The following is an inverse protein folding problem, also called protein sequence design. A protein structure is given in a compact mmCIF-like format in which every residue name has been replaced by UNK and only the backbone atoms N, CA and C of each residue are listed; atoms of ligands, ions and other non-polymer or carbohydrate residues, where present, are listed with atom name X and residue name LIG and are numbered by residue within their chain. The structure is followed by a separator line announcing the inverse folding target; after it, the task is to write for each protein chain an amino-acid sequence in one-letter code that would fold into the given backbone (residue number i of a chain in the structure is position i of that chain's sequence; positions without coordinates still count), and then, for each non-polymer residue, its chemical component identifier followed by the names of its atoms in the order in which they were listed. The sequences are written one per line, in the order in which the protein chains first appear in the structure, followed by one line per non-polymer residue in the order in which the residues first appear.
data_IF_016123501293
#
_entry.id   IF_016123501293
#
_cell.length_a   1.000
_cell.length_b   1.000
_cell.length_c   1.000
_cell.angle_alpha   90.00
_cell.angle_beta   90.00
_cell.angle_gamma   90.00
#
_symmetry.space_group_name_H-M   'P 1'
#
loop_
_entity.id
_entity.type
_entity.pdbx_description
1 polymer ?
#
# COMPACT_ATOMS: atom_id res chain seq x y z
N UNK A 1 23.41 10.66 -3.34
CA UNK A 1 21.99 10.39 -2.73
C UNK A 1 21.86 9.30 -1.62
N UNK A 2 21.77 9.30 -0.54
CA UNK A 2 21.65 8.39 0.81
C UNK A 2 19.87 8.12 0.49
N UNK A 3 19.63 6.64 0.65
CA UNK A 3 18.44 6.40 1.11
C UNK A 3 18.47 5.40 2.53
N UNK A 4 17.49 5.44 3.25
CA UNK A 4 16.74 5.33 4.34
C UNK A 4 15.91 3.79 4.13
N UNK A 5 16.13 2.41 4.56
CA UNK A 5 15.03 1.83 4.24
C UNK A 5 14.94 1.67 5.69
N UNK A 6 13.35 1.17 5.57
CA UNK A 6 12.63 1.01 6.81
C UNK A 6 11.85 -0.20 6.84
N UNK A 7 12.26 -1.54 7.73
CA UNK A 7 11.91 -2.50 7.94
C UNK A 7 10.83 -2.53 9.66
N UNK A 8 9.78 -2.52 9.70
CA UNK A 8 9.29 -3.30 10.61
C UNK A 8 9.05 -4.46 10.99
N UNK A 9 9.54 -4.93 12.19
CA UNK A 9 9.41 -6.26 12.54
C UNK A 9 8.75 -6.95 13.64
N UNK A 10 7.86 -8.04 13.09
CA UNK A 10 6.84 -8.28 14.39
C UNK A 10 6.73 -10.15 14.20
N UNK A 11 6.78 -10.76 14.33
CA UNK A 11 6.62 -12.31 14.45
C UNK A 11 7.01 -13.07 13.32
N UNK A 12 8.27 -12.39 12.83
CA UNK A 12 8.42 -12.93 11.41
C UNK A 12 9.85 -13.72 11.06
N UNK A 13 9.95 -14.40 12.20
CA UNK A 13 11.40 -14.84 12.13
C UNK A 13 11.80 -15.82 11.24
N UNK A 14 10.65 -16.30 10.25
CA UNK A 14 10.99 -17.33 9.40
C UNK A 14 11.08 -17.06 7.76
N UNK A 15 11.09 -15.77 7.89
CA UNK A 15 11.55 -14.80 6.56
C UNK A 15 12.12 -13.45 6.47
N UNK A 16 12.95 -12.67 8.02
CA UNK A 16 13.48 -12.12 8.31
C UNK A 16 14.27 -11.85 7.64
N UNK A 17 15.69 -12.64 7.69
CA UNK A 17 17.05 -12.93 6.90
C UNK A 17 16.64 -12.92 5.53
N UNK A 18 15.70 -13.34 4.79
CA UNK A 18 15.67 -13.51 3.32
C UNK A 18 15.29 -11.85 3.19
N UNK A 19 14.67 -11.10 3.84
CA UNK A 19 14.13 -9.96 3.55
C UNK A 19 15.37 -9.55 3.92
N UNK A 20 15.73 -8.88 5.09
CA UNK A 20 17.88 -8.26 5.31
C UNK A 20 18.12 -8.85 3.76
N UNK A 21 19.03 -10.29 4.28
CA UNK A 21 19.92 -10.25 2.42
C UNK A 21 18.85 -9.12 1.58
N UNK A 22 18.34 -9.50 0.74
CA UNK A 22 17.29 -8.68 -0.41
C UNK A 22 18.13 -7.27 -0.53
N UNK A 23 18.20 -7.07 0.87
CA UNK A 23 18.65 -5.58 0.84
C UNK A 23 20.26 -4.86 0.82
N UNK A 24 21.15 -5.69 1.55
CA UNK A 24 22.49 -5.77 1.78
C UNK A 24 23.41 -6.41 0.79
N UNK A 25 22.65 -7.63 0.17
CA UNK A 25 23.15 -7.90 -0.90
C UNK A 25 23.44 -6.96 -2.34
N UNK A 26 22.25 -5.49 -2.08
CA UNK A 26 22.39 -4.99 -3.54
C UNK A 26 23.64 -4.09 -3.57
N UNK A 27 24.31 -4.09 -4.68
CA UNK A 27 25.13 -3.48 -5.62
C UNK A 27 25.49 -1.75 -4.72
N UNK A 28 23.88 -1.32 -4.66
CA UNK A 28 24.37 -0.18 -3.97
C UNK A 28 24.66 -0.08 -2.94
N UNK A 29 25.15 0.88 -2.66
CA UNK A 29 25.60 1.09 -1.05
C UNK A 29 25.69 2.32 -0.40
N UNK A 30 25.35 3.57 -0.86
CA UNK A 30 25.01 4.42 0.07
C UNK A 30 23.62 4.55 1.05
N UNK A 31 23.49 3.28 1.50
CA UNK A 31 21.76 3.47 2.61
C UNK A 31 22.15 3.22 4.01
N UNK A 32 21.33 3.48 4.55
CA UNK A 32 21.19 2.73 6.19
C UNK A 32 19.70 1.97 6.29
N UNK A 33 19.86 0.80 7.07
CA UNK A 33 18.71 -0.20 7.10
C UNK A 33 18.41 0.25 8.43
N UNK A 34 17.13 -0.18 8.27
CA UNK A 34 16.49 0.73 9.71
C UNK A 34 15.59 -0.92 9.82
N UNK A 35 15.91 -1.43 11.10
CA UNK A 35 14.94 -2.50 12.09
C UNK A 35 14.13 -2.20 12.93
N UNK A 36 13.11 -1.97 13.08
CA UNK A 36 12.00 -1.70 14.32
C UNK A 36 11.29 -3.00 14.80
N UNK A 37 11.93 -3.59 15.54
CA UNK A 37 11.19 -4.44 15.92
C UNK A 37 10.26 -4.10 16.90
N UNK A 38 9.27 -4.02 16.94
CA UNK A 38 8.14 -4.11 17.29
C UNK A 38 7.46 -5.09 18.59
N UNK A 39 8.48 -5.48 19.67
CA UNK A 39 8.04 -6.35 20.37
C UNK A 39 7.88 -7.65 20.11
N UNK A 40 8.68 -8.11 18.97
CA UNK A 40 8.22 -9.65 19.14
C UNK A 40 8.80 -10.60 19.90
N UNK A 41 8.08 -11.59 20.08
CA UNK A 41 8.04 -12.23 20.97
C UNK A 41 9.08 -13.83 20.89
N UNK A 42 9.11 -13.88 19.37
CA UNK A 42 9.29 -14.64 19.10
C UNK A 42 11.29 -14.22 18.81
N UNK A 43 12.28 -15.01 17.79
CA UNK A 43 13.47 -14.76 18.18
C UNK A 43 14.23 -13.74 17.02
N UNK A 44 13.15 -12.78 16.64
CA UNK A 44 13.19 -11.37 15.52
C UNK A 44 14.54 -10.56 16.48
N UNK A 45 13.94 -10.39 17.56
CA UNK A 45 14.79 -9.31 18.19
C UNK A 45 16.43 -9.33 18.23
N UNK A 46 17.12 -11.06 18.47
CA UNK A 46 18.41 -11.10 18.41
C UNK A 46 18.84 -11.69 16.96
N UNK A 47 17.81 -11.91 16.12
CA UNK A 47 18.61 -12.03 14.90
C UNK A 47 18.49 -10.45 13.96
N UNK A 48 17.54 -9.26 14.95
CA UNK A 48 18.46 -7.78 14.59
C UNK A 48 19.35 -7.61 14.74
N UNK A 49 19.77 -7.68 16.15
CA UNK A 49 21.21 -7.05 16.82
C UNK A 49 22.16 -8.18 15.88
N UNK A 50 21.97 -9.37 15.44
CA UNK A 50 23.25 -10.12 15.05
C UNK A 50 23.66 -9.60 13.35
N UNK A 51 22.29 -8.76 13.15
CA UNK A 51 22.55 -8.25 11.38
C UNK A 51 23.17 -6.72 11.95
N UNK A 52 22.93 -6.28 12.61
CA UNK A 52 23.63 -5.15 12.67
C UNK A 52 24.88 -5.18 13.21
N UNK A 53 25.12 -6.28 14.09
CA UNK A 53 26.68 -6.41 14.50
C UNK A 53 27.54 -6.92 12.81
N UNK A 54 26.95 -7.66 11.92
CA UNK A 54 28.07 -7.69 10.72
C UNK A 54 27.49 -7.16 9.82
N UNK A 55 26.80 -5.86 9.69
CA UNK A 55 26.75 -4.50 8.89
C UNK A 55 26.30 -3.36 9.21
N UNK A 56 27.47 -2.76 9.33
CA UNK A 56 27.55 -0.72 9.98
C UNK A 56 26.33 0.07 9.14
N UNK A 57 25.86 -0.56 8.27
CA UNK A 57 24.67 0.17 7.81
C UNK A 57 23.13 -0.36 8.62
N UNK A 58 23.30 -1.39 8.98
CA UNK A 58 22.39 -1.78 9.88
C UNK A 58 22.01 -0.43 11.00
N UNK A 59 20.69 -0.33 11.33
CA UNK A 59 20.63 0.42 13.18
C UNK A 59 19.10 -0.15 13.16
N UNK A 60 19.14 -1.20 14.59
CA UNK A 60 18.14 -1.49 15.26
C UNK A 60 17.32 -0.28 16.39
N UNK A 61 15.98 -0.65 16.61
CA UNK A 61 15.28 0.21 17.24
C UNK A 61 14.37 -1.12 18.26
N UNK A 62 14.88 -1.44 19.85
CA UNK A 62 13.67 -2.21 19.69
C UNK A 62 12.42 -1.77 20.60
N UNK A 63 11.39 -1.74 20.67
CA UNK A 63 10.09 -0.87 21.11
C UNK A 63 8.96 -1.84 21.96
N UNK A 64 7.73 -1.35 22.63
CA UNK A 64 6.76 -2.00 23.07
C UNK A 64 5.96 -2.16 22.09
N UNK A 65 5.06 -3.12 21.73
CA UNK A 65 4.64 -3.58 20.29
C UNK A 65 3.36 -2.76 20.22
N UNK A 66 3.05 -1.58 19.07
CA UNK A 66 2.59 -0.60 18.97
C UNK A 66 1.70 -0.10 17.95
N UNK A 67 2.49 -1.26 17.02
CA UNK A 67 1.41 -1.70 15.52
C UNK A 67 2.65 -1.28 14.57
N UNK A 68 2.06 -1.84 13.16
CA UNK A 68 2.17 -1.46 12.11
C UNK A 68 3.20 0.26 11.57
N UNK A 69 2.08 0.93 12.03
CA UNK A 69 2.18 2.36 11.83
C UNK A 69 2.96 2.85 12.82
N UNK A 70 3.26 2.45 14.05
CA UNK A 70 4.36 2.82 15.10
C UNK A 70 5.54 2.52 14.93
N UNK A 71 5.82 1.95 13.87
CA UNK A 71 7.09 0.60 13.94
C UNK A 71 7.55 1.93 12.47
N UNK A 72 6.92 2.23 11.54
CA UNK A 72 7.11 2.53 10.14
C UNK A 72 7.42 4.27 10.46
N UNK A 73 6.80 4.71 11.38
CA UNK A 73 6.51 6.28 11.92
C UNK A 73 7.75 6.20 12.86
N UNK A 74 8.88 5.18 13.68
CA UNK A 74 9.71 5.43 14.29
C UNK A 74 11.20 5.14 13.56
N UNK A 75 11.02 4.47 12.51
CA UNK A 75 12.14 4.39 12.32
C UNK A 75 11.78 5.75 11.05
N UNK A 76 10.96 6.44 10.31
CA UNK A 76 10.98 7.39 9.89
C UNK A 76 11.76 8.87 10.56
N UNK A 77 11.57 8.51 11.83
CA UNK A 77 11.99 9.18 12.87
C UNK A 77 13.36 9.85 13.16
N UNK A 78 13.83 8.20 12.88
CA UNK A 78 15.70 8.42 12.93
C UNK A 78 16.27 8.55 11.57
N UNK A 79 15.52 8.32 10.59
CA UNK A 79 16.03 7.63 9.30
C UNK A 79 16.92 9.17 8.75
N UNK A 80 18.10 9.72 7.97
CA UNK A 80 18.85 10.21 7.83
C UNK A 80 18.60 10.65 6.30
N UNK A 81 18.63 9.68 5.48
CA UNK A 81 18.89 9.50 4.47
C UNK A 81 17.59 10.90 3.63
N UNK A 82 18.26 10.85 2.32
CA UNK A 82 17.09 12.02 1.58
C UNK A 82 16.02 11.40 0.72
N UNK A 83 15.98 10.18 0.80
CA UNK A 83 14.74 9.40 0.60
C UNK A 83 14.82 8.13 0.90
N UNK A 84 13.45 7.68 1.73
CA UNK A 84 12.73 6.28 2.32
C UNK A 84 11.90 5.84 1.88
N UNK A 85 12.42 4.02 1.72
CA UNK A 85 11.51 3.73 1.24
C UNK A 85 10.85 2.29 2.91
N UNK A 86 10.14 1.48 2.46
CA UNK A 86 9.18 0.40 3.32
C UNK A 86 9.50 -1.40 2.42
N UNK A 87 9.85 -1.53 3.64
CA UNK A 87 10.53 -3.24 2.94
C UNK A 87 9.16 -3.71 4.11
N UNK A 88 8.37 -4.41 3.71
CA UNK A 88 7.57 -5.25 4.91
C UNK A 88 8.51 -6.80 4.76
N UNK A 89 8.53 -7.16 6.15
CA UNK A 89 9.43 -8.21 6.75
C UNK A 89 9.30 -9.41 6.40
N UNK A 90 7.97 -10.02 5.72
CA UNK A 90 7.81 -11.04 5.26
C UNK A 90 8.06 -10.72 3.65
N UNK A 91 8.52 -9.52 2.80
CA UNK A 91 8.45 -9.35 1.67
C UNK A 91 10.33 -10.01 1.24
N UNK A 92 10.42 -9.26 -0.08
CA UNK A 92 11.63 -8.98 -0.24
C UNK A 92 11.78 -8.11 -1.99
N UNK A 93 13.18 -7.71 -1.82
CA UNK A 93 12.93 -6.96 -3.37
C UNK A 93 14.12 -7.90 -4.28
N UNK A 94 14.12 -8.00 -5.82
CA UNK A 94 14.65 -8.01 -6.83
C UNK A 94 15.80 -7.78 -6.76
N UNK A 95 16.82 -8.43 -7.48
CA UNK A 95 18.59 -7.95 -7.57
C UNK A 95 18.50 -6.71 -8.56
N UNK A 96 19.72 -5.97 -8.36
CA UNK A 96 19.68 -4.71 -8.74
C UNK A 96 18.34 -3.53 -8.55
N UNK A 97 17.69 -3.74 -7.89
CA UNK A 97 16.93 -2.79 -7.29
C UNK A 97 16.43 -1.41 -7.09
N UNK A 98 17.82 -1.67 -5.75
CA UNK A 98 17.93 -0.63 -4.93
C UNK A 98 18.86 0.47 -6.18
N UNK A 99 19.86 -0.08 -7.14
CA UNK A 99 20.98 0.65 -7.86
C UNK A 99 19.91 1.08 -8.91
N UNK A 100 18.81 0.75 -9.81
CA UNK A 100 18.25 1.01 -10.56
C UNK A 100 17.12 2.20 -10.26
N UNK A 101 17.09 1.97 -8.82
CA UNK A 101 15.93 3.53 -8.21
C UNK A 101 16.85 4.87 -8.05
N UNK A 102 17.47 3.94 -7.63
CA UNK A 102 19.24 5.15 -7.17
C UNK A 102 19.35 5.89 -8.67
N UNK A 103 20.12 5.49 -9.10
CA UNK A 103 20.57 6.19 -10.81
C UNK A 103 19.21 6.81 -11.18
N UNK A 104 17.61 6.08 -10.88
CA UNK A 104 16.47 7.04 -11.56
C UNK A 104 16.55 8.64 -10.83
N UNK A 105 16.47 8.36 -9.23
CA UNK A 105 16.51 9.37 -8.69
C UNK A 105 17.47 10.55 -8.64
N UNK A 106 19.01 9.81 -8.81
CA UNK A 106 20.11 10.86 -8.96
C UNK A 106 19.77 11.48 -10.23
N UNK A 107 19.11 10.84 -11.48
CA UNK A 107 18.96 11.71 -12.76
C UNK A 107 17.57 12.90 -13.10
N UNK A 108 16.93 12.18 -12.02
CA UNK A 108 15.60 13.14 -12.11
C UNK A 108 15.56 13.95 -10.52
N UNK A 109 16.09 14.40 -9.94
CA UNK A 109 16.15 15.24 -8.30
C UNK A 109 15.20 15.70 -7.99
N UNK A 110 14.59 16.24 -9.05
CA UNK A 110 13.11 16.60 -8.63
C UNK A 110 11.82 15.94 -8.20
N UNK A 111 12.16 14.53 -8.41
CA UNK A 111 10.94 13.78 -8.17
C UNK A 111 10.62 13.55 -6.47
N UNK A 112 9.41 13.64 -6.44
CA UNK A 112 9.31 13.43 -4.73
C UNK A 112 8.58 11.81 -4.52
N UNK A 113 7.95 11.55 -5.42
CA UNK A 113 7.78 10.24 -5.13
C UNK A 113 8.32 9.28 -6.50
N UNK A 114 8.99 8.13 -6.18
CA UNK A 114 8.98 6.80 -7.51
C UNK A 114 8.49 5.91 -6.96
N UNK A 115 7.71 4.79 -8.00
CA UNK A 115 7.02 3.76 -7.77
C UNK A 115 7.12 2.76 -9.05
N UNK A 116 7.71 1.58 -8.66
CA UNK A 116 8.01 0.63 -9.18
C UNK A 116 7.27 -0.20 -9.00
N UNK A 117 7.56 -1.56 -10.19
CA UNK A 117 6.74 -3.03 -10.54
C UNK A 117 6.98 -3.69 -9.16
N UNK A 118 5.77 -4.06 -8.97
CA UNK A 118 5.52 -5.24 -8.01
C UNK A 118 4.85 -6.82 -8.39
N UNK A 119 6.21 -7.77 -7.77
CA UNK A 119 5.13 -9.10 -8.05
C UNK A 119 4.13 -9.53 -6.53
N UNK A 120 2.96 -9.14 -6.82
CA UNK A 120 1.85 -9.24 -5.93
C UNK A 120 1.47 -11.14 -5.73
N UNK A 121 1.26 -10.98 -4.47
CA UNK A 121 1.06 -12.67 -4.21
C UNK A 121 2.08 -13.76 -4.40
N UNK A 122 3.44 -13.43 -4.40
CA UNK A 122 4.36 -14.39 -4.33
C UNK A 122 4.01 -15.74 -4.25
N UNK A 123 4.59 -16.84 -4.78
CA UNK A 123 4.29 -17.99 -4.04
C UNK A 123 2.74 -18.37 -3.94
N UNK A 124 1.91 -17.69 -4.49
CA UNK A 124 0.64 -18.12 -4.67
C UNK A 124 -0.40 -18.04 -5.79
N UNK A 125 -1.19 -19.34 -6.12
CA UNK A 125 -2.01 -19.32 -7.25
C UNK A 125 -2.50 -17.96 -7.82
N UNK A 126 -2.68 -17.12 -7.19
CA UNK A 126 -2.83 -15.20 -7.09
C UNK A 126 -1.94 -14.60 -7.87
N UNK A 127 -1.05 -15.03 -7.80
CA UNK A 127 0.77 -14.25 -8.56
C UNK A 127 0.26 -13.65 -9.46
N UNK A 128 0.75 -12.59 -9.50
CA UNK A 128 0.15 -11.14 -10.55
C UNK A 128 1.24 -9.93 -10.15
N UNK A 129 1.66 -9.59 -11.37
CA UNK A 129 2.37 -8.17 -11.50
C UNK A 129 1.95 -7.17 -11.37
N UNK A 130 1.91 -6.06 -10.51
CA UNK A 130 2.03 -4.97 -11.00
C UNK A 130 2.84 -4.42 -11.56
N UNK A 131 2.30 -4.02 -12.88
CA UNK A 131 3.54 -3.11 -13.98
C UNK A 131 2.86 -2.10 -14.50
N UNK A 132 4.17 -0.98 -14.76
CA UNK A 132 3.99 0.28 -15.35
C UNK A 132 4.87 0.14 -16.99
N UNK A 133 3.65 -0.20 -17.81
CA UNK A 133 4.40 -0.34 -19.37
C UNK A 133 4.64 0.23 -20.01
N UNK A 134 4.75 2.12 -19.29
CA UNK A 134 5.33 2.86 -19.70
C UNK A 134 6.08 3.29 -18.72
N UNK A 135 7.13 4.23 -18.54
CA UNK A 135 7.43 5.42 -17.64
C UNK A 135 7.08 6.27 -17.66
N UNK A 136 5.93 6.78 -16.63
CA UNK A 136 5.26 8.26 -16.36
C UNK A 136 5.20 9.19 -15.34
N UNK A 137 5.59 10.27 -15.79
CA UNK A 137 6.16 11.56 -14.52
C UNK A 137 4.43 12.22 -14.47
N UNK A 138 3.88 12.34 -13.34
CA UNK A 138 2.81 13.22 -13.15
C UNK A 138 2.97 14.35 -12.02
N UNK A 139 2.73 15.21 -12.69
CA UNK A 139 2.54 16.85 -12.25
C UNK A 139 1.27 17.31 -11.72
N UNK A 140 0.37 16.54 -11.91
CA UNK A 140 -1.26 16.39 -11.28
C UNK A 140 -1.24 15.14 -10.35
N UNK A 141 -1.16 14.79 -9.17
CA UNK A 141 -1.46 14.12 -8.13
C UNK A 141 -2.92 13.10 -8.22
N UNK A 142 -3.56 14.27 -8.42
CA UNK A 142 -5.33 13.65 -8.49
C UNK A 142 -5.03 13.37 -9.90
N UNK A 143 -4.39 13.24 -11.03
CA UNK A 143 -4.35 12.44 -12.21
C UNK A 143 -3.72 10.93 -12.12
N UNK A 144 -2.40 10.93 -10.74
CA UNK A 144 -2.16 9.59 -10.24
C UNK A 144 -2.95 8.81 -10.06
N UNK A 145 -3.72 9.14 -8.39
CA UNK A 145 -4.92 8.77 -7.84
C UNK A 145 -5.98 8.21 -8.85
N UNK A 146 -6.32 8.85 -9.89
CA UNK A 146 -7.83 8.36 -10.03
C UNK A 146 -7.33 7.91 -11.64
N UNK A 147 -6.30 8.68 -12.09
CA UNK A 147 -6.27 7.66 -13.60
C UNK A 147 -5.72 6.65 -13.57
N UNK A 148 -4.39 6.95 -12.89
CA UNK A 148 -3.53 5.86 -12.96
C UNK A 148 -3.71 4.53 -11.61
N UNK A 149 -5.49 4.90 -11.14
CA UNK A 149 -5.59 4.28 -10.00
C UNK A 149 -4.64 3.66 -8.95
N UNK A 150 -4.12 4.98 -8.37
CA UNK A 150 -3.56 4.75 -7.29
C UNK A 150 -4.18 3.94 -5.99
N UNK A 151 -5.41 4.19 -6.13
CA UNK A 151 -6.35 3.64 -5.16
C UNK A 151 -6.60 1.80 -4.97
N UNK A 152 -5.58 1.32 -5.76
CA UNK A 152 -5.58 0.06 -6.27
C UNK A 152 -4.15 -0.66 -5.60
N UNK A 153 -3.13 0.30 -5.71
CA UNK A 153 -1.88 -0.21 -4.94
C UNK A 153 -1.32 1.23 -4.33
N UNK A 154 -1.76 1.49 -3.28
CA UNK A 154 -1.42 2.36 -2.62
C UNK A 154 -0.33 1.95 -1.27
N UNK A 155 0.20 0.46 -1.62
CA UNK A 155 1.21 0.20 -1.03
C UNK A 155 2.63 0.64 -0.52
N UNK A 156 2.72 0.98 0.75
CA UNK A 156 3.54 2.06 0.97
C UNK A 156 5.22 0.77 0.50
N UNK A 157 5.46 0.22 0.03
CA UNK A 157 6.40 -0.92 0.44
C UNK A 157 6.87 -1.11 -1.08
N UNK A 158 5.86 -0.77 -2.46
CA UNK A 158 7.05 -0.56 -3.87
C UNK A 158 6.81 0.87 -4.05
N UNK A 159 7.25 1.81 -3.27
CA UNK A 159 7.76 3.31 -3.55
C UNK A 159 8.93 3.80 -2.89
N UNK A 160 9.34 4.42 -3.32
CA UNK A 160 10.61 5.63 -2.55
C UNK A 160 9.93 7.00 -2.66
N UNK A 161 10.23 7.59 -1.74
CA UNK A 161 9.66 8.96 -0.93
C UNK A 161 10.82 9.41 -0.37
N UNK A 162 10.89 11.26 -0.67
CA UNK A 162 11.27 12.10 -0.58
C UNK A 162 11.08 12.51 1.11
N UNK A 163 11.77 12.35 1.99
CA UNK A 163 11.65 12.32 3.09
C UNK A 163 11.12 13.03 4.12
N UNK A 164 11.75 14.59 3.27
CA UNK A 164 10.67 15.72 3.67
C UNK A 164 9.40 15.54 3.61
N UNK A 165 8.42 14.84 2.45
CA UNK A 165 7.01 14.30 2.67
C UNK A 165 6.85 14.21 3.87
N UNK A 166 7.51 13.32 5.19
CA UNK A 166 7.02 12.80 6.13
C UNK A 166 7.33 13.85 7.07
N UNK A 167 7.49 14.96 6.89
CA UNK A 167 7.58 16.25 8.21
C UNK A 167 6.30 16.34 8.52
N UNK A 168 5.39 16.44 7.64
CA UNK A 168 3.54 16.43 7.81
C UNK A 168 3.09 15.45 8.00
N UNK A 169 3.19 14.54 7.46
CA UNK A 169 2.80 13.11 7.41
C UNK A 169 3.16 12.00 8.23
N UNK A 170 2.56 11.24 8.73
CA UNK A 170 2.83 10.03 9.60
C UNK A 170 1.93 9.03 9.17
N UNK A 171 2.42 7.42 9.39
CA UNK A 171 0.99 6.62 9.31
C UNK A 171 0.28 6.76 10.75
N UNK A 172 -1.29 6.73 10.52
CA UNK A 172 -2.11 7.09 11.48
C UNK A 172 -1.89 5.18 12.42
N UNK A 173 -1.56 5.98 13.34
CA UNK A 173 -1.50 4.34 15.15
C UNK A 173 -2.83 3.81 14.66
N UNK A 174 -3.40 2.44 15.18
CA UNK A 174 -4.35 1.57 15.50
C UNK A 174 -5.45 1.44 14.03
N UNK A 175 -4.66 2.24 13.07
CA UNK A 175 -5.39 1.97 11.53
C UNK A 175 -5.02 1.10 10.61
N UNK A 176 -5.47 -0.10 9.97
CA UNK A 176 -5.28 -0.98 9.11
C UNK A 176 -6.01 -0.44 7.64
N UNK A 177 -4.91 -1.18 6.72
CA UNK A 177 -4.62 -0.42 5.60
C UNK A 177 -4.48 0.87 5.93
N UNK A 178 -3.89 1.25 6.16
CA UNK A 178 -3.22 2.71 6.90
C UNK A 178 -2.86 3.39 5.24
N UNK A 179 -2.06 2.43 4.62
CA UNK A 179 -1.28 2.65 3.32
C UNK A 179 -2.28 3.94 2.53
N UNK A 180 -3.76 3.20 1.96
CA UNK A 180 -4.51 4.45 1.76
C UNK A 180 -4.08 5.88 1.79
N UNK A 181 -5.00 5.92 3.31
CA UNK A 181 -4.73 7.61 3.70
C UNK A 181 -3.31 7.88 3.80
N UNK A 182 -2.41 7.30 4.22
CA UNK A 182 -1.03 7.96 3.70
C UNK A 182 -0.54 8.48 2.76
N UNK A 183 -0.67 7.76 1.71
CA UNK A 183 -0.50 7.59 0.27
C UNK A 183 -1.27 9.13 -0.21
N UNK A 184 -2.78 9.19 0.15
CA UNK A 184 -3.35 10.48 -0.34
C UNK A 184 -3.16 11.54 0.57
N UNK A 185 -2.44 11.59 1.72
CA UNK A 185 -2.21 12.83 2.24
C UNK A 185 -0.67 13.23 1.54
N UNK A 186 0.01 12.16 1.30
CA UNK A 186 1.67 12.69 0.83
C UNK A 186 1.34 12.95 -0.74
N UNK A 187 0.58 12.38 -1.11
CA UNK A 187 0.20 13.15 -2.68
C UNK A 187 -0.02 14.57 -2.39
N UNK A 188 -0.66 15.14 -1.75
CA UNK A 188 -0.78 16.60 -1.48
C UNK A 188 0.16 17.62 -0.91
N UNK A 189 0.98 17.07 -0.53
CA UNK A 189 2.49 17.90 -0.37
C UNK A 189 3.07 17.23 -1.70
N UNK A 190 3.46 16.26 -2.57
CA UNK A 190 3.70 16.27 -3.90
C UNK A 190 3.72 16.56 -5.06
N UNK A 191 5.05 17.19 -5.63
CA UNK A 191 4.86 17.46 -6.66
C UNK A 191 5.13 16.87 -7.63
N UNK A 192 5.90 16.12 -8.26
CA UNK A 192 6.50 15.22 -8.93
C UNK A 192 6.52 13.87 -8.53
N UNK A 193 5.70 13.14 -9.15
CA UNK A 193 5.76 11.27 -8.82
C UNK A 193 5.73 10.38 -10.00
N UNK A 194 6.64 9.99 -10.51
CA UNK A 194 7.20 9.27 -11.47
C UNK A 194 7.16 7.76 -11.10
N UNK A 195 6.87 7.09 -12.16
CA UNK A 195 6.20 5.62 -12.32
C UNK A 195 7.32 4.69 -13.15
N UNK A 196 8.02 3.75 -12.83
CA UNK A 196 8.94 2.99 -13.85
C UNK A 196 8.60 1.84 -13.91
N UNK A 197 9.04 1.03 -15.18
CA UNK A 197 8.84 -0.24 -15.12
C UNK A 197 10.46 -1.62 -15.06
N UNK A 198 11.07 -0.63 -13.62
CA UNK A 198 12.45 -1.71 -13.64
C UNK A 198 12.33 -1.52 -12.28
N UNK A 199 13.04 -2.64 -11.60
CA UNK A 199 13.01 -3.21 -10.25
C UNK A 199 11.77 -4.07 -10.21
N UNK A 200 11.90 -4.91 -8.93
CA UNK A 200 10.88 -5.20 -8.54
C UNK A 200 10.77 -5.16 -7.09
N UNK A 201 9.66 -5.27 -6.85
CA UNK A 201 9.20 -5.43 -5.01
C UNK A 201 8.64 -7.14 -5.17
N UNK A 202 8.78 -8.04 -4.13
CA UNK A 202 8.09 -9.33 -4.14
C UNK A 202 7.03 -8.70 -3.04
N UNK A 203 5.75 -8.67 -3.22
CA UNK A 203 5.08 -8.97 -2.15
C UNK A 203 4.72 -10.87 -2.53
N UNK A 204 4.88 -11.33 -1.01
CA UNK A 204 4.70 -12.73 -0.63
C UNK A 204 3.48 -13.09 -0.26
N UNK A 205 2.99 -13.95 -0.68
CA UNK A 205 1.83 -14.59 0.06
C UNK A 205 1.98 -15.13 1.32
N UNK A 206 1.34 -14.57 2.29
CA UNK A 206 1.29 -14.64 3.90
C UNK A 206 -0.36 -15.17 4.57
N UNK A 207 -0.48 -16.42 4.50
CA UNK A 207 -2.18 -16.73 4.52
C UNK A 207 -2.36 -16.08 6.21
N UNK A 208 -1.15 -16.05 7.12
CA UNK A 208 -2.11 -15.34 8.30
C UNK A 208 -1.20 -13.93 8.64
N UNK A 209 -1.17 -12.94 7.40
CA UNK A 209 -1.00 -11.96 7.16
C UNK A 209 -2.48 -10.99 7.24
N UNK A 210 -2.22 -9.33 7.60
CA UNK A 210 -3.54 -9.13 7.74
C UNK A 210 -4.29 -8.84 6.71
N UNK A 211 -3.75 -8.95 4.97
CA UNK A 211 -4.70 -9.23 3.88
C UNK A 211 -5.62 -10.12 3.90
N UNK A 212 -5.22 -11.28 4.27
CA UNK A 212 -5.59 -12.73 4.39
C UNK A 212 -6.55 -13.25 5.09
N UNK A 213 -6.31 -12.35 6.55
CA UNK A 213 -7.34 -12.79 7.64
C UNK A 213 -8.18 -11.31 7.79
N UNK A 214 -8.29 -10.32 7.05
CA UNK A 214 -8.94 -9.06 7.70
C UNK A 214 -10.33 -9.70 7.32
N UNK A 215 -11.27 -9.41 8.68
CA UNK A 215 -12.55 -9.86 9.19
C UNK A 215 -13.31 -8.45 8.73
N UNK A 216 -14.43 -8.22 9.29
CA UNK A 216 -15.64 -7.64 9.14
C UNK A 216 -15.06 -5.95 9.65
N UNK A 217 -14.29 -6.09 10.81
CA UNK A 217 -13.63 -4.96 11.15
C UNK A 217 -12.37 -3.96 10.67
N UNK A 218 -11.27 -4.60 9.73
CA UNK A 218 -10.38 -4.51 8.54
C UNK A 218 -11.27 -4.14 8.08
N UNK A 219 -12.17 -4.66 7.01
CA UNK A 219 -12.99 -4.20 5.84
C UNK A 219 -13.72 -2.45 6.37
N UNK A 220 -14.39 -2.76 7.35
CA UNK A 220 -14.55 -1.19 7.81
C UNK A 220 -13.89 -0.04 7.84
N UNK A 221 -12.56 -0.64 8.64
CA UNK A 221 -11.69 0.45 8.48
C UNK A 221 -11.30 0.97 6.41
N UNK A 222 -10.75 -0.42 6.09
CA UNK A 222 -10.40 0.16 4.76
C UNK A 222 -11.64 1.09 4.33
N UNK A 223 -12.97 0.81 4.55
CA UNK A 223 -13.99 0.95 3.61
C UNK A 223 -13.95 2.81 3.91
N UNK A 224 -13.72 2.94 5.41
CA UNK A 224 -13.80 4.35 6.00
C UNK A 224 -12.55 5.26 5.47
N UNK A 225 -11.35 4.56 5.44
CA UNK A 225 -10.53 5.55 4.87
C UNK A 225 -10.89 5.74 3.60
N UNK A 226 -11.19 5.73 2.54
CA UNK A 226 -11.73 5.43 1.05
C UNK A 226 -13.05 6.67 1.15
N UNK A 227 -13.83 6.18 2.37
CA UNK A 227 -14.81 7.41 2.52
C UNK A 227 -14.87 8.67 2.89
N UNK A 228 -13.46 8.63 3.55
CA UNK A 228 -12.88 9.97 3.77
C UNK A 228 -12.55 10.64 2.80
N UNK A 229 -11.89 10.17 1.66
CA UNK A 229 -11.39 10.72 0.56
C UNK A 229 -12.26 11.00 -0.76
N UNK A 230 -13.77 10.02 -0.45
CA UNK A 230 -14.58 10.23 -1.02
C UNK A 230 -15.25 11.58 -0.95
N UNK A 231 -15.75 11.90 0.41
CA UNK A 231 -16.07 13.45 0.97
C UNK A 231 -15.41 14.42 0.98
N UNK A 232 -14.24 14.34 0.21
CA UNK A 232 -13.07 15.70 0.00
C UNK A 232 -13.10 15.87 -1.74
N UNK A 233 -13.70 15.06 -2.57
CA UNK A 233 -13.48 15.56 -3.68
C UNK A 233 -14.74 15.77 -4.27
N UNK A 234 -14.51 17.09 -4.90
CA UNK A 234 -15.62 17.37 -5.73
C UNK A 234 -16.03 16.76 -7.20
N UNK A 235 -15.12 16.25 -7.84
CA UNK A 235 -14.79 15.48 -9.03
C UNK A 235 -16.13 14.41 -9.15
N UNK A 236 -16.55 14.67 -10.62
CA UNK A 236 -17.63 14.01 -11.04
C UNK A 236 -17.59 12.72 -12.06
N UNK A 237 -16.40 12.94 -12.69
CA UNK A 237 -15.51 12.41 -13.84
C UNK A 237 -15.85 10.86 -14.35
N UNK A 238 -15.51 10.13 -15.39
CA UNK A 238 -15.06 8.91 -15.46
C UNK A 238 -14.44 8.31 -14.13
N UNK A 239 -13.64 8.39 -14.05
CA UNK A 239 -12.36 8.12 -13.22
C UNK A 239 -13.21 8.51 -12.04
N UNK A 240 -13.23 9.33 -11.50
CA UNK A 240 -14.38 9.52 -9.74
C UNK A 240 -14.95 8.41 -9.93
N UNK A 241 -15.81 7.95 -11.05
CA UNK A 241 -16.99 7.18 -11.20
C UNK A 241 -16.16 5.26 -11.14
N UNK A 242 -15.12 5.27 -11.50
CA UNK A 242 -14.66 4.22 -11.21
C UNK A 242 -13.70 3.95 -9.78
N UNK A 243 -13.53 4.95 -9.29
CA UNK A 243 -13.07 4.94 -8.20
C UNK A 243 -13.94 4.51 -6.58
N UNK A 244 -14.79 5.33 -7.18
CA UNK A 244 -16.24 5.29 -6.13
C UNK A 244 -16.91 3.23 -6.33
N UNK A 245 -16.77 2.52 -7.78
CA UNK A 245 -17.18 1.65 -8.05
C UNK A 245 -16.00 0.51 -7.46
N UNK A 246 -15.07 0.92 -6.85
CA UNK A 246 -14.03 0.32 -6.30
C UNK A 246 -14.22 -0.01 -4.67
N UNK A 247 -14.67 1.33 -4.28
CA UNK A 247 -14.98 1.74 -3.03
C UNK A 247 -16.54 0.47 -2.38
N UNK A 248 -17.11 0.85 -3.46
CA UNK A 248 -18.36 0.39 -3.40
C UNK A 248 -18.35 -1.27 -3.51
N UNK A 249 -17.31 -1.67 -3.84
CA UNK A 249 -17.28 -2.97 -4.07
C UNK A 249 -16.70 -3.44 -2.70
N UNK A 250 -16.04 -2.53 -1.81
CA UNK A 250 -15.81 -2.99 -0.40
C UNK A 250 -16.98 -2.72 0.29
N UNK A 251 -17.74 -1.98 0.66
CA UNK A 251 -19.18 -1.69 0.94
C UNK A 251 -19.83 -3.42 0.65
N UNK A 252 -20.27 -3.90 -0.03
CA UNK A 252 -20.88 -4.43 -0.46
C UNK A 252 -19.97 -5.84 -0.08
N UNK A 253 -18.78 -6.16 0.08
CA UNK A 253 -18.37 -7.22 0.95
C UNK A 253 -18.40 -6.80 2.60
N UNK A 254 -18.33 -5.39 3.02
CA UNK A 254 -18.46 -5.28 4.25
C UNK A 254 -19.98 -5.96 4.76
N UNK A 255 -20.93 -5.31 4.09
CA UNK A 255 -22.79 -5.68 3.75
C UNK A 255 -22.56 -7.13 3.82
N UNK A 256 -22.20 -7.64 3.11
CA UNK A 256 -22.66 -9.34 2.86
C UNK A 256 -21.95 -10.09 4.10
N UNK A 257 -20.97 -9.42 4.89
CA UNK A 257 -20.15 -10.04 6.41
C UNK A 257 -21.35 -9.53 7.60
N UNK A 258 -21.72 -8.45 7.82
CA UNK A 258 -22.49 -7.63 8.76
C UNK A 258 -24.22 -7.64 8.99
N UNK A 259 -24.02 -7.15 7.10
CA UNK A 259 -25.56 -6.48 7.45
C UNK A 259 -25.93 -5.42 7.84
N UNK A 260 -24.83 -4.60 8.20
CA UNK A 260 -24.88 -3.07 8.63
C UNK A 260 -25.28 -2.10 7.89
N UNK A 261 -25.87 -0.91 8.18
CA UNK A 261 -26.38 0.41 7.17
C UNK A 261 -25.27 0.27 6.15
N UNK A 262 -25.41 0.65 5.11
CA UNK A 262 -24.05 0.96 4.27
C UNK A 262 -23.54 2.55 4.57
N UNK A 263 -22.86 2.64 4.45
CA UNK A 263 -21.85 3.90 5.01
C UNK A 263 -21.88 4.99 3.97
N UNK A 264 -21.87 4.36 2.78
CA UNK A 264 -21.76 5.42 1.79
C UNK A 264 -22.95 5.73 1.28
N UNK A 265 -22.77 7.33 0.11
CA UNK A 265 -24.12 7.83 -0.38
C UNK A 265 -24.22 7.63 -1.50
N UNK A 266 -25.43 7.62 -2.17
CA UNK A 266 -25.88 7.10 -3.70
C UNK A 266 -25.58 8.45 -4.36
N UNK A 267 -24.33 7.56 -4.95
CA UNK A 267 -24.06 8.40 -6.46
C UNK A 267 -24.53 7.64 -7.70
N UNK A 268 -25.05 8.71 -9.04
CA UNK A 268 -25.42 8.05 -10.40
C UNK A 268 -24.23 7.60 -10.84
N UNK A 269 -23.90 6.47 -11.31
CA UNK A 269 -23.20 5.75 -12.54
C UNK A 269 -23.35 5.37 -13.55
N UNK A 270 -22.46 5.49 -14.36
CA UNK A 270 -22.91 5.97 -16.01
C UNK A 270 -22.66 4.39 -16.35
N UNK A 271 -23.65 3.24 -16.63
CA UNK A 271 -22.95 2.22 -16.68
C UNK A 271 -22.03 2.39 -18.12
N UNK A 272 -22.04 2.76 -18.99
CA UNK A 272 -21.31 2.72 -20.18
C UNK A 272 -19.58 2.78 -19.94
N UNK A 273 -19.35 3.34 -18.50
CA UNK A 273 -17.97 3.00 -18.12
C UNK A 273 -17.55 1.85 -17.48
N UNK A 274 -18.46 0.43 -17.34
CA UNK A 274 -18.36 -0.78 -16.29
C UNK A 274 -18.16 -1.41 -17.51
N UNK A 275 -17.94 -2.66 -16.94
CA UNK A 275 -17.97 -4.20 -18.09
C UNK A 275 -18.55 -5.13 -17.15
N UNK A 276 -18.78 -6.35 -17.54
CA UNK A 276 -19.54 -7.26 -16.79
C UNK A 276 -20.37 -7.14 -15.43
N UNK A 277 -19.99 -7.50 -14.53
CA UNK A 277 -20.74 -7.48 -13.12
C UNK A 277 -20.76 -5.79 -12.58
N UNK A 278 -19.82 -5.05 -12.88
CA UNK A 278 -19.69 -3.89 -12.02
C UNK A 278 -20.16 -3.11 -12.99
N UNK A 279 -21.31 -3.44 -14.49
CA UNK A 279 -21.88 -2.69 -15.12
C UNK A 279 -23.32 -3.15 -14.62
N UNK A 280 -23.83 -4.03 -14.11
CA UNK A 280 -24.97 -4.82 -13.92
C UNK A 280 -24.91 -4.09 -12.51
N UNK A 281 -24.13 -3.77 -11.57
CA UNK A 281 -23.86 -2.65 -10.08
C UNK A 281 -24.35 -1.51 -10.46
N UNK A 282 -23.53 -0.82 -11.53
CA UNK A 282 -24.33 0.29 -11.55
C UNK A 282 -25.30 0.79 -12.17
N UNK A 283 -26.23 -0.23 -12.94
CA UNK A 283 -27.18 -0.30 -13.15
C UNK A 283 -28.29 -0.24 -12.18
N UNK A 284 -27.98 -1.44 -11.20
CA UNK A 284 -28.62 -1.76 -9.85
C UNK A 284 -28.79 -0.32 -8.81
N UNK A 285 -27.63 0.10 -9.06
CA UNK A 285 -27.71 1.11 -7.76
C UNK A 285 -28.25 2.30 -8.52
N UNK A 286 -28.10 2.67 -9.69
CA UNK A 286 -29.00 4.04 -10.21
C UNK A 286 -30.74 3.51 -10.14
N UNK A 287 -31.33 2.18 -10.81
CA UNK A 287 -32.81 2.11 -10.36
C UNK A 287 -32.78 2.30 -8.74
N UNK A 288 -32.33 1.27 -8.24
CA UNK A 288 -33.07 0.61 -6.38
C UNK A 288 -32.20 1.45 -5.31
N UNK A 289 -30.46 2.02 -5.40
CA UNK A 289 -30.33 2.54 -4.15
C UNK A 289 -29.37 1.93 -3.34
N UNK A 290 -28.45 2.04 -2.80
CA UNK A 290 -27.42 1.23 -2.07
C UNK A 290 -27.75 0.41 -1.34
N UNK A 291 -28.91 0.79 -0.54
CA UNK A 291 -29.54 0.01 0.99
C UNK A 291 -30.16 -1.53 -0.07
N UNK A 292 -30.62 -1.19 -1.47
CA UNK A 292 -31.16 -2.84 -2.00
C UNK A 292 -30.41 -2.90 -2.40
N UNK A 293 -29.55 -2.44 -3.22
CA UNK A 293 -28.42 -2.98 -3.54
C UNK A 293 -27.30 -4.08 -2.98
N UNK A 294 -27.22 -3.76 -1.79
CA UNK A 294 -26.70 -4.53 -1.06
C UNK A 294 -27.40 -5.74 -0.30
N UNK A 295 -28.75 -5.40 -0.04
CA UNK A 295 -29.49 -6.74 -0.16
C UNK A 295 -29.68 -7.48 -0.60
N UNK A 296 -30.12 -7.17 -1.84
CA UNK A 296 -29.82 -7.89 -3.60
C UNK A 296 -28.54 -8.93 -3.42
N UNK A 297 -27.30 -7.89 -3.03
CA UNK A 297 -26.05 -8.38 -3.18
C UNK A 297 -25.46 -9.70 -2.41
N UNK A 298 -26.13 -9.75 -0.96
CA UNK A 298 -26.30 -10.41 0.02
C UNK A 298 -26.60 -11.96 -0.67
N UNK A 299 -27.73 -11.83 -1.14
CA UNK A 299 -28.38 -13.05 -1.86
C UNK A 299 -28.18 -13.75 -2.98
N UNK A 300 -26.51 -13.46 -3.64
CA UNK A 300 -26.03 -13.71 -5.04
C UNK A 300 -25.43 -14.91 -4.66
N UNK A 301 -24.99 -15.63 -5.35
CA UNK A 301 -23.82 -16.35 -5.46
C UNK A 301 -22.87 -15.93 -5.52
N UNK A 302 -21.95 -17.28 -4.44
CA UNK A 302 -20.53 -16.52 -4.06
C UNK A 302 -19.89 -16.03 -5.37
N UNK A 303 -19.78 -16.48 -6.56
CA UNK A 303 -19.12 -15.85 -7.83
C UNK A 303 -19.42 -14.72 -8.26
N UNK A 304 -20.19 -14.00 -7.90
CA UNK A 304 -20.71 -12.66 -7.39
C UNK A 304 -20.00 -11.69 -6.42
N UNK A 305 -19.48 -12.43 -5.37
CA UNK A 305 -18.98 -11.43 -4.31
C UNK A 305 -17.71 -11.62 -4.07
N UNK A 306 -16.70 -12.20 -4.88
CA UNK A 306 -15.13 -12.52 -4.76
C UNK A 306 -14.65 -11.18 -5.61
N UNK A 307 -14.24 -9.74 -4.48
CA UNK A 307 -13.50 -9.11 -5.32
C UNK A 307 -12.34 -9.30 -4.45
N UNK A 308 -11.62 -9.75 -2.96
CA UNK A 308 -10.76 -10.04 -2.36
C UNK A 308 -9.63 -11.20 -2.70
#
# INVERSE_FOLDING_TARGET
MKLSIIIPVYRVEATLNRCIESVVLQDFRDFELILVDDGSPDNCPQMCDDWAERDERIRVIHQENSGLSQARNKGIEISQGDYITFIDSDDFIGPQTLEILADYLANHTETDILEYPAMLFCGSPQQRKLAFPKEKVYYNMMNYWYQGRAYKHSYACNKIYRRELFHEVRFPAGVVFEDICTLYKLLEHTRILATINRGCYYYCYNPKGITATADAKELRMQLMNHIGILRQTERRDRYFQLYYMSVLNIQLDLYNCTGDVPMMHDVYLSPKYFKGKDRIKAILLNMLGLKRLCVIFRKMPKRWKSHL
#
